data_IF_675166918526
#
_entry.id   IF_675166918526
#
_cell.length_a   1.000
_cell.length_b   1.000
_cell.length_c   1.000
_cell.angle_alpha   90.00
_cell.angle_beta   90.00
_cell.angle_gamma   90.00
#
_symmetry.space_group_name_H-M   'P 1'
#
loop_
_entity.id
_entity.type
_entity.pdbx_description
1 polymer ?
#
# COMPACT_ATOMS: atom_id res chain seq x y z
N UNK A 1 -18.94 -2.07 -8.77
CA UNK A 1 -17.54 -1.70 -7.97
C UNK A 1 -16.46 -1.44 -8.31
N UNK A 2 -15.87 -0.30 -8.93
CA UNK A 2 -13.90 -0.38 -9.25
C UNK A 2 -13.20 -0.23 -8.12
N UNK A 3 -11.45 -0.62 -8.62
CA UNK A 3 -10.87 -0.67 -7.42
C UNK A 3 -9.56 -0.23 -8.00
N UNK A 4 -8.94 0.87 -7.34
CA UNK A 4 -7.72 1.26 -7.40
C UNK A 4 -6.45 0.20 -8.21
N UNK A 5 -6.02 0.56 -9.19
CA UNK A 5 -4.89 -0.64 -9.82
C UNK A 5 -3.61 -0.31 -9.84
N UNK A 6 -2.63 -0.84 -10.15
CA UNK A 6 -1.22 -0.35 -10.32
C UNK A 6 -1.54 0.37 -12.41
N UNK A 7 -0.58 1.37 -12.36
CA UNK A 7 -0.76 1.87 -13.74
C UNK A 7 -0.63 1.15 -14.97
N UNK A 8 0.11 -0.12 -15.23
CA UNK A 8 0.47 -0.86 -15.54
C UNK A 8 -0.85 -2.00 -16.22
N UNK A 9 -1.55 -2.11 -15.01
CA UNK A 9 -3.49 -3.23 -15.05
C UNK A 9 -3.46 -2.86 -16.25
N UNK A 10 -3.95 -1.55 -16.97
CA UNK A 10 -4.67 -1.47 -18.29
C UNK A 10 -4.20 -1.94 -19.46
N UNK A 11 -2.64 -1.76 -19.35
CA UNK A 11 -1.80 -2.35 -20.77
C UNK A 11 -1.46 -3.39 -20.50
N UNK A 12 -1.82 -4.46 -19.55
CA UNK A 12 -1.43 -5.59 -19.30
C UNK A 12 -2.95 -6.45 -19.67
N UNK A 13 -4.05 -5.66 -19.45
CA UNK A 13 -5.37 -6.58 -20.03
C UNK A 13 -5.66 -6.53 -20.93
N UNK A 14 -5.21 -4.97 -21.73
CA UNK A 14 -4.92 -4.71 -23.19
C UNK A 14 -3.92 -5.85 -23.89
N UNK A 15 -3.19 -6.50 -23.40
CA UNK A 15 -2.12 -7.10 -23.81
C UNK A 15 -2.95 -8.75 -23.97
N UNK A 16 -3.79 -9.06 -22.76
CA UNK A 16 -4.78 -10.06 -22.77
C UNK A 16 -5.84 -10.47 -24.14
N UNK A 17 -6.23 -9.27 -24.92
CA UNK A 17 -6.94 -9.19 -25.73
C UNK A 17 -8.20 -8.78 -25.63
N UNK A 18 -8.43 -8.22 -23.80
CA UNK A 18 -9.48 -7.62 -23.67
C UNK A 18 -9.63 -6.22 -23.14
N UNK A 19 -10.56 -5.39 -23.39
CA UNK A 19 -10.36 -4.19 -23.30
C UNK A 19 -10.66 -3.68 -22.05
N UNK A 20 -10.20 -3.02 -21.13
CA UNK A 20 -10.20 -2.45 -20.02
C UNK A 20 -10.64 -0.95 -19.94
N UNK A 21 -12.14 -0.47 -19.03
CA UNK A 21 -12.84 0.20 -18.98
C UNK A 21 -12.31 1.15 -17.37
N UNK A 22 -11.34 2.00 -17.53
CA UNK A 22 -11.24 2.81 -16.24
C UNK A 22 -10.90 4.32 -16.59
N UNK A 23 -10.46 4.79 -15.68
CA UNK A 23 -10.27 6.31 -15.61
C UNK A 23 -9.41 6.84 -14.73
N UNK A 24 -8.24 8.24 -14.95
CA UNK A 24 -7.68 8.30 -13.83
C UNK A 24 -7.91 9.07 -13.02
N UNK A 25 -7.79 8.81 -11.70
CA UNK A 25 -8.55 9.88 -10.56
C UNK A 25 -7.83 10.99 -10.53
N UNK A 26 -8.39 12.04 -10.12
CA UNK A 26 -7.73 13.50 -9.71
C UNK A 26 -7.06 13.32 -8.09
N UNK A 27 -6.55 15.00 -8.26
CA UNK A 27 -5.71 14.75 -7.12
C UNK A 27 -6.25 15.02 -5.89
N UNK A 28 -7.78 15.48 -6.00
CA UNK A 28 -8.29 15.19 -4.85
C UNK A 28 -9.20 13.85 -3.84
N UNK A 29 -9.36 13.09 -5.33
CA UNK A 29 -9.80 11.77 -5.34
C UNK A 29 -8.50 10.54 -4.35
N UNK A 30 -7.50 11.19 -5.20
CA UNK A 30 -5.87 10.39 -4.86
C UNK A 30 -5.78 9.98 -3.50
N UNK A 31 -5.74 10.84 -2.60
CA UNK A 31 -5.16 10.86 -1.41
C UNK A 31 -6.36 9.55 -0.51
N UNK A 32 -7.49 10.09 -0.86
CA UNK A 32 -8.76 8.77 -0.27
C UNK A 32 -8.57 7.29 -1.27
N UNK A 33 -8.46 7.47 -2.15
CA UNK A 33 -8.15 5.92 -3.01
C UNK A 33 -6.91 5.48 -2.51
N UNK A 34 -6.04 6.21 -2.09
CA UNK A 34 -4.71 5.25 -1.80
C UNK A 34 -4.71 4.97 0.06
N UNK A 35 -5.76 5.32 0.61
CA UNK A 35 -6.21 5.34 1.91
C UNK A 35 -6.81 3.69 2.01
N UNK A 36 -7.81 4.10 1.19
CA UNK A 36 -8.69 2.75 0.74
C UNK A 36 -8.10 1.30 0.11
N UNK A 37 -6.95 1.68 -0.62
CA UNK A 37 -6.41 0.76 -1.05
C UNK A 37 -5.59 -0.12 0.07
N UNK A 38 -5.27 1.11 0.92
CA UNK A 38 -4.17 0.07 2.27
C UNK A 38 -4.94 -0.32 2.76
N UNK A 39 -6.19 -0.14 3.38
CA UNK A 39 -7.39 -1.21 3.98
C UNK A 39 -7.63 -2.18 2.72
N UNK A 40 -7.91 -2.28 1.16
CA UNK A 40 -8.13 -3.71 0.66
C UNK A 40 -6.30 -3.90 0.63
N UNK A 41 -4.95 -4.03 0.88
CA UNK A 41 -4.40 -4.51 0.88
C UNK A 41 -4.03 -5.19 2.46
N UNK A 42 -3.92 -4.68 3.03
CA UNK A 42 -4.47 -4.85 4.64
C UNK A 42 -5.22 -6.23 4.70
N UNK A 43 -6.27 -6.29 4.42
CA UNK A 43 -6.71 -7.12 3.59
C UNK A 43 -6.50 -8.62 3.01
N UNK A 44 -5.74 -8.54 1.92
CA UNK A 44 -5.49 -9.05 1.23
C UNK A 44 -5.02 -10.22 2.22
N UNK A 45 -3.69 -9.29 2.91
CA UNK A 45 -2.64 -9.78 3.84
C UNK A 45 -3.35 -10.64 4.84
N UNK A 46 -4.29 -10.37 5.48
CA UNK A 46 -5.34 -11.23 6.40
C UNK A 46 -5.61 -12.00 6.16
N UNK A 47 -5.99 -12.27 4.44
CA UNK A 47 -6.53 -13.54 4.39
C UNK A 47 -5.85 -14.15 3.35
N UNK A 48 -4.91 -13.58 3.08
CA UNK A 48 -3.29 -14.65 2.84
C UNK A 48 -3.01 -15.83 2.97
N UNK A 49 -2.66 -17.04 2.02
CA UNK A 49 -2.21 -18.10 2.58
C UNK A 49 -0.49 -17.49 2.58
N UNK A 50 0.20 -19.09 3.46
CA UNK A 50 1.44 -18.09 4.04
C UNK A 50 2.72 -17.86 2.63
N UNK A 51 2.22 -18.65 1.49
CA UNK A 51 2.95 -18.47 0.49
C UNK A 51 2.45 -17.24 -0.45
N UNK A 52 1.52 -16.64 0.01
CA UNK A 52 1.43 -15.39 -0.82
C UNK A 52 1.37 -13.97 -0.29
N UNK A 53 1.21 -14.42 1.24
CA UNK A 53 2.02 -13.18 1.94
C UNK A 53 3.34 -12.47 2.06
N UNK A 54 3.83 -12.95 1.01
CA UNK A 54 5.05 -11.79 1.09
C UNK A 54 4.83 -10.90 -0.37
N UNK A 55 4.07 -11.42 -0.76
CA UNK A 55 3.60 -10.29 -1.93
C UNK A 55 2.56 -9.39 -1.35
N UNK A 56 1.47 -9.51 -0.80
CA UNK A 56 0.81 -8.68 0.24
C UNK A 56 1.27 -7.44 0.85
N UNK A 57 2.95 -8.31 1.93
CA UNK A 57 3.46 -7.00 2.10
C UNK A 57 3.92 -5.88 1.29
N UNK A 58 4.78 -6.81 -0.31
CA UNK A 58 5.21 -5.66 -0.89
C UNK A 58 4.23 -4.64 -1.48
N UNK A 59 2.43 -5.05 -1.49
CA UNK A 59 1.51 -4.11 -1.65
C UNK A 59 1.35 -3.23 -0.83
N UNK A 60 1.59 -3.86 0.39
CA UNK A 60 1.20 -2.97 1.45
C UNK A 60 2.68 -2.23 1.38
N UNK A 61 3.41 -2.52 1.44
CA UNK A 61 5.14 -1.19 1.31
C UNK A 61 4.61 -0.30 0.19
N UNK A 62 4.35 -0.94 -0.96
CA UNK A 62 4.25 0.39 -2.26
C UNK A 62 3.17 1.08 -2.10
N UNK A 63 1.92 1.07 -1.01
CA UNK A 63 0.83 1.74 -0.69
C UNK A 63 1.34 2.69 0.45
N UNK A 64 2.12 2.13 1.59
CA UNK A 64 2.92 3.33 2.34
C UNK A 64 3.42 4.45 1.51
N UNK A 65 4.75 4.22 1.10
CA UNK A 65 5.55 5.02 0.04
C UNK A 65 4.54 5.63 -1.02
N UNK A 66 3.40 5.19 -1.47
CA UNK A 66 2.60 6.41 -2.46
C UNK A 66 1.84 6.97 -1.44
N UNK A 67 1.70 7.16 -0.34
CA UNK A 67 0.72 7.91 0.86
C UNK A 67 2.01 8.72 1.43
N UNK A 68 3.01 7.99 1.64
CA UNK A 68 4.33 9.39 1.69
C UNK A 68 4.62 9.79 0.90
N UNK A 69 4.72 9.83 -0.24
CA UNK A 69 5.73 11.21 -1.62
C UNK A 69 4.04 11.48 -1.89
N UNK A 70 2.29 11.24 -1.24
CA UNK A 70 1.25 12.28 -1.14
C UNK A 70 1.37 13.18 -0.26
N UNK A 71 1.87 12.84 0.71
CA UNK A 71 2.02 13.72 1.79
C UNK A 71 3.51 14.85 1.92
N UNK A 72 4.16 14.54 0.56
CA UNK A 72 5.32 15.18 0.91
C UNK A 72 6.47 14.51 1.70
N UNK A 73 6.45 13.36 1.88
CA UNK A 73 7.11 13.12 2.09
C UNK A 73 8.38 11.77 1.68
N UNK A 74 9.66 12.06 1.69
CA UNK A 74 10.26 11.03 0.57
C UNK A 74 10.71 9.93 1.16
N UNK A 75 10.88 8.36 0.72
CA UNK A 75 11.18 7.83 1.63
C UNK A 75 12.31 7.16 2.57
N UNK A 76 13.49 8.02 2.35
CA UNK A 76 14.77 8.38 3.35
C UNK A 76 14.15 8.93 4.91
N UNK A 77 13.07 9.94 4.50
CA UNK A 77 12.90 10.08 5.69
C UNK A 77 11.77 9.58 6.41
N UNK A 78 10.86 9.17 5.89
CA UNK A 78 9.93 8.19 6.41
C UNK A 78 10.61 7.17 7.11
N UNK A 79 11.63 6.42 5.95
CA UNK A 79 12.38 5.53 7.12
C UNK A 79 13.48 5.63 8.22
N UNK A 80 13.61 7.15 8.65
CA UNK A 80 14.34 7.81 9.67
C UNK A 80 13.06 8.06 10.97
N UNK A 81 11.67 8.82 9.90
CA UNK A 81 11.12 8.35 11.41
C UNK A 81 10.42 7.02 11.71
N UNK A 82 10.48 6.20 11.33
CA UNK A 82 10.54 4.46 11.73
C UNK A 82 11.49 4.18 12.85
N UNK A 83 12.88 4.59 12.07
CA UNK A 83 13.91 4.30 13.04
C UNK A 83 14.20 5.15 13.93
N UNK A 84 13.45 6.19 14.13
CA UNK A 84 13.58 7.33 15.90
C UNK A 84 12.31 6.45 16.39
N UNK A 85 10.82 6.56 16.13
CA UNK A 85 9.95 5.59 17.03
C UNK A 85 10.35 4.33 17.72
N UNK A 86 11.55 3.55 16.77
CA UNK A 86 11.83 2.67 16.95
C UNK A 86 12.88 2.40 18.04
N UNK A 87 13.98 3.65 18.18
CA UNK A 87 14.77 3.85 18.77
C UNK A 87 14.24 4.57 20.14
N UNK A 88 13.61 5.27 20.46
CA UNK A 88 12.14 6.00 21.19
C UNK A 88 10.99 4.58 22.09
N UNK A 89 10.62 3.82 21.23
CA UNK A 89 9.90 3.22 21.67
C UNK A 89 10.06 1.83 21.80
N UNK A 90 11.12 1.20 21.25
CA UNK A 90 11.27 -0.35 20.80
C UNK A 90 10.78 -0.31 19.36
N UNK A 91 11.22 -1.86 19.11
CA UNK A 91 10.49 -2.07 17.95
C UNK A 91 8.91 -3.11 18.25
N UNK A 92 8.65 -4.24 17.73
CA UNK A 92 7.37 -5.69 18.05
C UNK A 92 8.22 -6.90 18.09
N UNK A 93 9.00 -6.45 18.71
CA UNK A 93 9.92 -7.88 19.33
C UNK A 93 9.83 -8.75 19.93
N UNK A 94 9.51 -7.50 20.92
CA UNK A 94 9.14 -8.37 22.15
C UNK A 94 7.32 -8.87 22.50
N UNK A 95 5.89 -8.16 21.20
CA UNK A 95 5.35 -8.41 21.20
C UNK A 95 4.48 -8.80 22.49
N UNK A 96 4.78 -7.31 23.34
CA UNK A 96 4.00 -6.61 24.18
C UNK A 96 2.93 -6.08 23.99
N UNK A 97 1.51 -6.64 24.76
CA UNK A 97 -0.10 -6.04 24.75
C UNK A 97 -0.15 -5.62 25.86
N UNK A 98 -0.97 -4.70 26.26
CA UNK A 98 -1.53 -4.16 27.18
C UNK A 98 -3.30 -3.36 26.87
N UNK A 99 -3.58 -4.10 28.62
CA UNK A 99 -4.79 -4.07 28.63
C UNK A 99 -5.46 -2.61 28.99
#
# INVERSE_FOLDING_TARGET
MGKSVRDLIPSIIEASGRVPEYRTLDHGEYGTALIDKLFEEAREFHDATPSDRPGELADILEVVRALAAHLGLPDSDLDNLVADKRADRGGFEQLVWLE
#
